data_IF_115529465529
#
_entry.id   IF_115529465529
#
_cell.length_a   1.000
_cell.length_b   1.000
_cell.length_c   1.000
_cell.angle_alpha   90.00
_cell.angle_beta   90.00
_cell.angle_gamma   90.00
#
_symmetry.space_group_name_H-M   'P 1'
#
loop_
_entity.id
_entity.type
_entity.pdbx_description
1 polymer ?
#
# COMPACT_ATOMS: atom_id res chain seq x y z
N UNK A 1 14.27 -38.57 -41.56
CA UNK A 1 13.92 -36.87 -41.77
C UNK A 1 12.52 -36.65 -41.75
N UNK A 2 11.72 -36.88 -42.53
CA UNK A 2 10.37 -36.44 -42.83
C UNK A 2 9.36 -37.05 -41.58
N UNK A 3 9.45 -38.37 -41.33
CA UNK A 3 8.34 -38.40 -39.94
C UNK A 3 8.61 -37.58 -38.73
N UNK A 4 10.00 -37.58 -38.39
CA UNK A 4 10.66 -36.24 -36.92
C UNK A 4 10.03 -35.13 -37.68
N UNK A 5 9.86 -34.34 -39.19
CA UNK A 5 9.39 -33.22 -39.31
C UNK A 5 7.79 -33.14 -38.79
N UNK A 6 6.97 -34.38 -39.42
CA UNK A 6 5.74 -34.37 -38.77
C UNK A 6 5.89 -34.54 -37.58
N UNK A 7 6.25 -35.16 -36.49
CA UNK A 7 6.29 -35.10 -35.42
C UNK A 7 6.20 -33.51 -34.81
N UNK A 8 7.47 -32.95 -34.70
CA UNK A 8 8.37 -31.64 -34.57
C UNK A 8 6.32 -30.70 -34.94
N UNK A 9 6.01 -30.66 -35.88
CA UNK A 9 5.12 -30.10 -36.22
C UNK A 9 3.94 -30.60 -35.46
N UNK A 10 3.64 -31.59 -34.95
CA UNK A 10 2.19 -31.94 -34.46
C UNK A 10 2.77 -31.59 -33.18
N UNK A 11 3.95 -31.57 -32.48
CA UNK A 11 4.48 -30.83 -30.84
C UNK A 11 4.06 -29.32 -30.88
N UNK A 12 4.45 -29.03 -32.16
CA UNK A 12 4.65 -27.40 -31.93
C UNK A 12 3.21 -27.22 -32.41
N UNK A 13 1.92 -27.53 -33.06
CA UNK A 13 0.77 -27.25 -32.70
C UNK A 13 -0.22 -28.23 -31.58
N UNK A 14 0.32 -28.95 -30.70
CA UNK A 14 -0.47 -29.49 -29.98
C UNK A 14 -0.19 -28.35 -28.61
N UNK A 15 0.66 -27.70 -28.56
CA UNK A 15 1.81 -25.94 -27.70
C UNK A 15 0.77 -25.37 -27.94
N UNK A 16 0.76 -25.10 -29.63
CA UNK A 16 -0.20 -23.81 -29.82
C UNK A 16 -1.48 -24.11 -29.27
N UNK A 17 -2.27 -25.45 -29.38
CA UNK A 17 -3.43 -25.51 -29.26
C UNK A 17 -4.03 -25.15 -27.57
N UNK A 18 -2.77 -26.06 -27.02
CA UNK A 18 -2.90 -26.03 -25.51
C UNK A 18 -2.95 -24.63 -25.23
N UNK A 19 -1.74 -23.36 -25.84
CA UNK A 19 -1.84 -22.17 -25.41
C UNK A 19 -2.75 -21.53 -25.40
N UNK A 20 -3.10 -21.82 -27.08
CA UNK A 20 -4.72 -21.02 -27.24
C UNK A 20 -5.90 -21.58 -25.98
N UNK A 21 -6.05 -22.92 -26.22
CA UNK A 21 -6.68 -23.12 -25.30
C UNK A 21 -6.36 -22.62 -23.90
N UNK A 22 -5.45 -22.45 -23.33
CA UNK A 22 -5.14 -21.79 -21.88
C UNK A 22 -5.36 -20.12 -21.98
N UNK A 23 -5.34 -19.78 -23.33
CA UNK A 23 -5.71 -18.02 -23.68
C UNK A 23 -7.02 -17.97 -23.66
N UNK A 24 -7.55 -19.07 -24.60
CA UNK A 24 -9.21 -18.53 -24.83
C UNK A 24 -10.02 -19.10 -23.78
N UNK A 25 -9.93 -20.06 -23.16
CA UNK A 25 -10.43 -21.08 -22.15
C UNK A 25 -10.62 -20.37 -21.27
N UNK A 26 -12.04 -19.80 -20.24
CA UNK A 26 -12.34 -19.70 -19.21
C UNK A 26 -12.90 -18.82 -18.64
N UNK A 27 -13.97 -18.44 -19.35
CA UNK A 27 -14.81 -17.63 -18.96
C UNK A 27 -15.50 -18.19 -18.08
N UNK A 28 -16.05 -17.92 -16.75
CA UNK A 28 -17.20 -18.28 -16.07
C UNK A 28 -18.64 -17.49 -15.89
N UNK A 29 -19.96 -18.33 -16.07
CA UNK A 29 -20.60 -17.42 -16.22
C UNK A 29 -21.45 -16.77 -14.72
N UNK A 30 -21.55 -15.83 -14.79
CA UNK A 30 -21.59 -15.16 -13.41
C UNK A 30 -22.86 -16.04 -12.35
N UNK A 31 -23.02 -16.30 -11.61
CA UNK A 31 -23.31 -16.63 -10.66
C UNK A 31 -24.92 -15.96 -10.09
N UNK A 32 -26.21 -16.67 -11.27
CA UNK A 32 -27.23 -15.79 -10.50
C UNK A 32 -27.72 -15.65 -9.06
N UNK A 33 -28.16 -14.59 -8.68
CA UNK A 33 -28.51 -14.20 -7.24
C UNK A 33 -29.42 -15.02 -6.98
N UNK A 34 -30.04 -16.12 -7.77
CA UNK A 34 -31.27 -16.96 -7.56
C UNK A 34 -30.57 -18.72 -7.20
N UNK A 35 -29.02 -18.60 -7.38
CA UNK A 35 -28.36 -19.72 -7.41
C UNK A 35 -27.01 -19.47 -6.21
N UNK A 36 -26.92 -17.99 -5.56
CA UNK A 36 -26.42 -17.86 -4.40
C UNK A 36 -27.22 -19.18 -2.97
N UNK A 37 -26.04 -19.09 -2.27
CA UNK A 37 -26.24 -20.36 -1.29
C UNK A 37 -25.92 -18.93 -0.08
N UNK A 38 -26.32 -17.97 -0.27
CA UNK A 38 -26.81 -17.14 1.09
C UNK A 38 -27.79 -16.49 0.68
N UNK A 39 -28.40 -16.09 1.84
CA UNK A 39 -30.01 -16.24 2.03
C UNK A 39 -30.39 -14.72 2.04
N UNK A 40 -31.00 -13.79 1.75
CA UNK A 40 -31.34 -12.45 2.06
C UNK A 40 -31.58 -12.19 3.55
N UNK A 41 -31.77 -12.77 4.79
CA UNK A 41 -31.88 -12.64 5.65
C UNK A 41 -30.57 -12.99 6.34
N UNK A 42 -29.33 -13.62 5.82
CA UNK A 42 -28.02 -13.72 6.15
C UNK A 42 -27.65 -12.76 5.82
N UNK A 43 -27.37 -11.79 4.73
CA UNK A 43 -27.55 -10.59 4.36
C UNK A 43 -27.85 -8.99 5.30
N UNK A 44 -29.48 -9.45 5.72
CA UNK A 44 -29.92 -8.23 6.85
C UNK A 44 -29.56 -8.01 7.71
N UNK A 45 -29.03 -9.29 8.63
CA UNK A 45 -28.13 -9.27 9.78
C UNK A 45 -27.14 -8.37 10.11
N UNK A 46 -27.75 -7.49 11.46
CA UNK A 46 -27.38 -6.24 11.92
C UNK A 46 -25.88 -6.15 12.12
N UNK A 47 -25.84 -6.92 13.27
CA UNK A 47 -24.27 -8.02 13.61
C UNK A 47 -22.97 -8.34 12.62
N UNK A 48 -23.72 -8.70 11.38
CA UNK A 48 -22.86 -9.23 10.04
C UNK A 48 -22.69 -7.93 9.73
N UNK A 49 -23.71 -6.66 9.37
CA UNK A 49 -23.31 -5.63 8.83
C UNK A 49 -23.11 -4.48 9.78
N UNK A 50 -22.94 -4.59 10.89
CA UNK A 50 -21.89 -4.20 11.80
C UNK A 50 -20.48 -4.21 11.86
N UNK A 51 -20.24 -5.77 11.47
CA UNK A 51 -18.98 -6.31 11.19
C UNK A 51 -18.19 -5.98 9.67
N UNK A 52 -19.21 -5.71 9.16
CA UNK A 52 -18.74 -5.79 7.20
C UNK A 52 -18.44 -4.19 7.43
N UNK A 53 -18.77 -3.15 8.42
CA UNK A 53 -18.71 -2.06 7.78
C UNK A 53 -17.13 -1.93 8.89
N UNK A 54 -16.66 -2.48 9.96
CA UNK A 54 -15.68 -2.18 10.71
C UNK A 54 -14.38 -2.90 9.57
N UNK A 55 -14.70 -4.38 9.16
CA UNK A 55 -13.93 -4.55 8.13
C UNK A 55 -13.50 -3.93 6.50
N UNK A 56 -14.47 -3.27 6.11
CA UNK A 56 -14.74 -2.63 4.93
C UNK A 56 -13.72 -1.73 5.14
N UNK A 57 -13.91 -0.73 6.55
CA UNK A 57 -12.93 0.82 7.36
C UNK A 57 -11.47 0.12 6.99
N UNK A 58 -11.01 -0.80 7.91
CA UNK A 58 -9.67 -2.06 8.05
C UNK A 58 -9.13 -2.36 6.70
N UNK A 59 -9.79 -2.75 5.56
CA UNK A 59 -9.31 -2.81 3.88
C UNK A 59 -9.22 -1.63 3.51
N UNK A 60 -9.87 -0.32 3.99
CA UNK A 60 -9.60 1.15 3.20
C UNK A 60 -10.27 0.94 1.78
N UNK A 61 -11.82 -0.02 1.76
CA UNK A 61 -12.33 -0.12 0.45
C UNK A 61 -12.56 1.52 0.25
N UNK A 62 -13.41 2.61 1.08
CA UNK A 62 -13.02 4.28 0.77
C UNK A 62 -12.11 4.74 0.01
N UNK A 63 -10.99 4.69 0.48
CA UNK A 63 -9.10 4.82 -0.19
C UNK A 63 -9.28 4.52 -1.49
N UNK A 64 -9.35 3.18 -1.91
CA UNK A 64 -9.67 3.39 -3.33
C UNK A 64 -11.09 3.72 -4.08
N UNK A 65 -11.85 3.43 -3.67
CA UNK A 65 -13.76 3.01 -3.95
C UNK A 65 -13.90 4.45 -3.92
N UNK A 66 -13.35 6.02 -3.43
CA UNK A 66 -14.12 7.06 -3.57
C UNK A 66 -13.27 7.94 -4.09
N UNK A 67 -14.12 8.87 -5.10
CA UNK A 67 -13.27 10.00 -6.04
C UNK A 67 -13.37 11.26 -4.79
N UNK A 68 -12.60 12.21 -5.08
CA UNK A 68 -12.43 13.29 -3.95
C UNK A 68 -13.73 14.01 -4.53
N UNK A 69 -14.47 14.48 -3.01
CA UNK A 69 -15.50 14.91 -3.53
C UNK A 69 -16.65 14.16 -3.74
N UNK A 70 -16.50 12.95 -4.24
CA UNK A 70 -17.83 12.04 -5.21
C UNK A 70 -18.49 11.20 -3.82
N UNK A 71 -19.49 10.63 -4.11
CA UNK A 71 -20.44 9.84 -2.66
C UNK A 71 -19.41 8.44 -2.54
N UNK A 72 -19.46 8.15 -1.23
CA UNK A 72 -19.15 7.23 -1.05
C UNK A 72 -19.08 6.11 -1.39
N UNK A 73 -17.83 5.36 -2.03
CA UNK A 73 -18.04 3.74 -2.20
C UNK A 73 -18.70 3.77 -4.06
N UNK A 74 -18.75 4.54 -4.26
CA UNK A 74 -19.35 5.09 -5.60
C UNK A 74 -18.24 5.00 -7.01
N UNK A 75 -16.80 4.60 -5.94
CA UNK A 75 -15.79 4.77 -7.35
C UNK A 75 -15.22 5.56 -7.76
N UNK A 76 -14.78 5.81 -9.09
CA UNK A 76 -14.29 7.17 -9.80
C UNK A 76 -13.21 7.67 -9.11
N UNK A 77 -12.41 7.24 -8.34
CA UNK A 77 -10.97 7.67 -8.07
C UNK A 77 -9.93 6.66 -9.20
N UNK A 78 -8.85 7.44 -9.76
CA UNK A 78 -8.23 6.97 -10.35
C UNK A 78 -6.82 6.45 -9.52
N UNK A 79 -6.51 5.04 -9.49
CA UNK A 79 -5.69 4.65 -9.47
C UNK A 79 -3.98 4.75 -10.45
N UNK A 80 -3.53 5.47 -10.49
CA UNK A 80 -2.38 5.88 -11.30
C UNK A 80 -1.15 4.59 -11.39
N UNK A 81 -0.47 4.42 -12.09
CA UNK A 81 0.24 3.18 -12.24
C UNK A 81 1.64 3.62 -13.01
N UNK A 82 2.78 2.96 -13.04
CA UNK A 82 3.98 2.71 -14.55
C UNK A 82 2.94 2.71 -15.38
N UNK A 83 2.19 1.52 -15.55
CA UNK A 83 1.73 1.00 -16.51
C UNK A 83 0.25 1.83 -16.93
N UNK A 84 0.16 2.86 -16.66
CA UNK A 84 -1.17 3.68 -17.25
C UNK A 84 -2.28 3.75 -15.92
N UNK A 85 -3.63 4.22 -15.94
CA UNK A 85 -4.41 4.42 -14.80
C UNK A 85 -5.23 3.36 -14.86
N UNK A 86 -5.71 3.58 -13.72
CA UNK A 86 -6.78 2.05 -13.62
C UNK A 86 -7.98 2.70 -12.27
N UNK A 87 -9.08 3.11 -12.82
CA UNK A 87 -10.52 3.82 -12.33
C UNK A 87 -10.84 2.43 -11.79
N UNK A 88 -10.97 2.72 -10.11
CA UNK A 88 -11.51 2.12 -9.06
C UNK A 88 -13.12 2.03 -9.62
N UNK A 89 -13.92 0.67 -9.61
CA UNK A 89 -15.22 0.92 -9.78
C UNK A 89 -16.19 0.90 -8.56
N UNK A 90 -17.13 0.92 -9.10
CA UNK A 90 -18.39 1.30 -7.83
C UNK A 90 -18.36 0.41 -6.98
N UNK A 91 -18.79 0.16 -5.74
CA UNK A 91 -18.99 -1.03 -4.79
C UNK A 91 -20.39 -0.75 -4.34
N UNK A 92 -20.94 0.21 -4.66
CA UNK A 92 -22.59 0.43 -4.11
C UNK A 92 -23.26 -0.75 -4.67
N UNK A 93 -24.27 -0.89 -3.62
CA UNK A 93 -25.70 -1.66 -4.62
C UNK A 93 -26.40 -1.65 -5.43
N UNK A 94 -26.08 -0.34 -6.29
CA UNK A 94 -26.24 -0.33 -7.87
C UNK A 94 -26.27 -1.02 -8.70
N UNK A 95 -27.67 -2.17 -9.40
CA UNK A 95 -27.63 -2.88 -10.14
C UNK A 95 -27.28 -2.49 -11.57
N UNK A 96 -26.64 -1.30 -12.39
CA UNK A 96 -26.38 -1.49 -13.65
C UNK A 96 -24.95 -0.85 -13.57
N UNK A 97 -24.52 -0.10 -12.56
CA UNK A 97 -22.94 0.03 -12.13
C UNK A 97 -22.37 -0.87 -11.01
N UNK A 98 -23.05 -1.09 -10.25
CA UNK A 98 -22.63 -1.47 -9.29
C UNK A 98 -22.71 -3.46 -8.52
N UNK A 99 -22.63 -3.38 -7.41
CA UNK A 99 -22.65 -4.60 -6.64
C UNK A 99 -24.21 -5.37 -6.55
N UNK A 100 -25.13 -4.68 -7.07
CA UNK A 100 -26.55 -4.88 -6.83
C UNK A 100 -26.88 -6.26 -7.52
N UNK A 101 -26.46 -6.79 -8.63
CA UNK A 101 -26.86 -8.17 -9.36
C UNK A 101 -25.60 -8.94 -8.65
N UNK A 102 -24.42 -8.90 -8.49
CA UNK A 102 -23.71 -9.53 -7.48
C UNK A 102 -24.38 -10.38 -6.43
N UNK A 103 -23.87 -11.79 -6.80
CA UNK A 103 -23.69 -13.00 -6.00
C UNK A 103 -22.93 -12.79 -4.78
N UNK A 104 -23.16 -13.14 -3.35
CA UNK A 104 -22.05 -14.00 -2.88
C UNK A 104 -20.65 -14.03 -3.21
N UNK A 105 -21.18 -15.46 -3.95
CA UNK A 105 -19.80 -16.30 -4.78
C UNK A 105 -19.25 -15.40 -5.71
N UNK A 106 -19.85 -14.40 -6.38
CA UNK A 106 -18.97 -13.58 -7.63
C UNK A 106 -17.88 -12.53 -6.81
N UNK A 107 -18.44 -11.93 -5.47
CA UNK A 107 -17.85 -11.18 -4.65
C UNK A 107 -16.48 -11.94 -3.95
N UNK A 108 -16.76 -13.21 -3.46
CA UNK A 108 -15.66 -14.04 -3.22
C UNK A 108 -14.86 -14.28 -3.68
N UNK A 109 -15.30 -14.52 -5.25
CA UNK A 109 -14.26 -14.91 -5.84
C UNK A 109 -13.11 -13.60 -6.62
N UNK A 110 -13.92 -12.55 -6.53
CA UNK A 110 -13.31 -10.92 -7.03
C UNK A 110 -12.60 -10.97 -5.87
N UNK A 111 -12.81 -10.62 -4.48
CA UNK A 111 -11.93 -10.56 -3.01
C UNK A 111 -10.77 -11.50 -3.48
N UNK A 112 -11.15 -12.81 -3.16
CA UNK A 112 -10.21 -14.02 -2.84
C UNK A 112 -9.26 -14.43 -3.94
N UNK A 113 -9.61 -14.26 -5.01
CA UNK A 113 -8.79 -14.84 -5.72
C UNK A 113 -8.95 -13.89 -7.37
N UNK A 114 -8.89 -13.19 -7.58
CA UNK A 114 -9.47 -11.89 -8.29
C UNK A 114 -9.81 -11.94 -9.77
N UNK A 115 -11.05 -12.70 -9.75
CA UNK A 115 -11.83 -13.01 -11.08
C UNK A 115 -12.93 -11.83 -10.40
N UNK A 116 -13.35 -11.25 -12.14
CA UNK A 116 -14.71 -10.49 -11.68
C UNK A 116 -15.94 -11.45 -11.97
N UNK A 117 -17.10 -10.60 -11.97
CA UNK A 117 -18.27 -11.24 -12.33
C UNK A 117 -18.63 -11.98 -13.48
N UNK A 118 -17.86 -11.56 -14.58
CA UNK A 118 -17.64 -12.08 -15.68
C UNK A 118 -16.59 -12.99 -16.41
N UNK A 119 -15.75 -13.69 -14.90
CA UNK A 119 -14.40 -14.62 -14.93
C UNK A 119 -13.68 -13.99 -15.51
N UNK A 120 -13.55 -12.64 -15.60
CA UNK A 120 -12.20 -11.58 -16.38
C UNK A 120 -11.05 -11.95 -15.12
N UNK A 121 -9.86 -11.65 -15.25
CA UNK A 121 -9.00 -11.78 -14.43
C UNK A 121 -9.04 -10.02 -14.06
N UNK A 122 -8.94 -9.91 -12.65
CA UNK A 122 -8.84 -8.39 -12.21
C UNK A 122 -7.36 -7.85 -12.01
N UNK A 123 -7.03 -6.59 -12.69
CA UNK A 123 -5.40 -5.94 -12.12
C UNK A 123 -5.14 -6.11 -11.04
N UNK A 124 -3.81 -6.50 -10.40
CA UNK A 124 -3.50 -6.54 -8.77
C UNK A 124 -3.59 -5.50 -8.52
N UNK A 125 -3.78 -4.44 -8.87
CA UNK A 125 -4.58 -2.94 -8.08
C UNK A 125 -5.38 -2.78 -7.21
N UNK A 126 -6.16 -4.04 -7.66
CA UNK A 126 -7.06 -4.51 -6.75
C UNK A 126 -6.36 -5.77 -6.04
N UNK A 127 -6.42 -5.64 -4.74
CA UNK A 127 -5.07 -6.06 -4.00
C UNK A 127 -5.65 -7.71 -3.54
N UNK A 128 -5.79 -8.45 -4.45
CA UNK A 128 -6.48 -9.91 -3.92
C UNK A 128 -5.83 -10.61 -3.75
N UNK A 129 -3.77 -10.22 -3.74
CA UNK A 129 -2.66 -11.33 -3.71
C UNK A 129 -2.71 -11.02 -1.93
N UNK A 130 -3.30 -9.68 -1.29
CA UNK A 130 -3.52 -9.53 -0.08
C UNK A 130 -4.73 -10.52 0.34
N UNK A 131 -5.96 -10.06 -0.35
CA UNK A 131 -7.14 -10.21 0.11
C UNK A 131 -7.34 -12.32 0.70
N UNK A 132 -7.17 -12.69 -0.53
CA UNK A 132 -7.15 -14.06 -0.44
C UNK A 132 -6.89 -14.71 1.02
N UNK A 133 -6.03 -13.93 1.71
CA UNK A 133 -6.00 -14.63 3.07
C UNK A 133 -7.30 -14.10 3.60
N UNK A 134 -8.18 -13.22 3.76
CA UNK A 134 -9.39 -13.07 4.28
C UNK A 134 -10.47 -14.23 4.64
N UNK A 135 -10.82 -14.26 5.49
CA UNK A 135 -12.04 -15.47 6.04
C UNK A 135 -13.39 -15.78 5.17
N UNK A 136 -13.50 -16.75 4.59
CA UNK A 136 -15.20 -16.48 3.89
C UNK A 136 -15.99 -15.67 4.35
N UNK A 137 -15.99 -15.67 5.95
CA UNK A 137 -17.25 -14.93 6.70
C UNK A 137 -16.90 -13.55 7.14
N UNK A 138 -15.69 -13.40 6.99
CA UNK A 138 -15.57 -11.56 7.12
C UNK A 138 -15.92 -10.81 5.47
N UNK A 139 -15.73 -11.68 4.08
CA UNK A 139 -16.09 -11.45 3.18
C UNK A 139 -17.24 -11.38 3.12
N UNK A 140 -18.63 -12.24 4.03
CA UNK A 140 -19.70 -12.14 3.75
C UNK A 140 -20.23 -11.22 4.45
N UNK A 141 -19.53 -11.01 5.51
CA UNK A 141 -19.69 -9.36 6.18
C UNK A 141 -19.52 -8.23 5.94
N UNK A 142 -18.59 -7.85 4.76
CA UNK A 142 -18.57 -6.95 4.31
C UNK A 142 -19.45 -6.99 3.26
N UNK A 143 -19.46 -7.68 2.05
CA UNK A 143 -20.58 -8.06 1.49
C UNK A 143 -22.10 -7.50 1.61
N UNK A 144 -22.68 -8.16 3.07
CA UNK A 144 -23.69 -7.81 3.23
C UNK A 144 -23.78 -6.36 4.10
N UNK A 145 -22.79 -5.75 4.13
CA UNK A 145 -22.88 -4.21 4.81
C UNK A 145 -22.82 -3.32 3.19
N UNK A 146 -21.86 -3.50 1.96
CA UNK A 146 -22.25 -2.98 1.31
C UNK A 146 -23.31 -2.93 0.42
N UNK A 147 -23.69 -3.94 0.38
CA UNK A 147 -25.54 -4.54 -0.16
C UNK A 147 -26.51 -3.62 0.65
N UNK A 148 -26.24 -3.25 2.17
CA UNK A 148 -27.32 -2.37 2.83
C UNK A 148 -26.68 -0.67 2.95
N UNK A 149 -26.20 -0.20 1.70
CA UNK A 149 -26.03 0.36 1.89
C UNK A 149 -26.64 1.52 0.45
N UNK A 150 -26.82 2.40 0.44
CA UNK A 150 -27.77 3.31 -0.70
C UNK A 150 -27.08 3.29 -1.80
N UNK A 151 -27.25 2.75 -2.88
CA UNK A 151 -27.42 2.77 -4.16
C UNK A 151 -26.84 4.18 -5.18
N UNK A 152 -25.21 3.89 -5.61
CA UNK A 152 -25.33 5.19 -6.45
C UNK A 152 -25.26 4.98 -8.02
N UNK A 153 -25.82 5.00 -8.89
CA UNK A 153 -25.11 4.82 -10.22
C UNK A 153 -24.27 6.12 -10.74
N UNK A 154 -22.90 5.51 -10.79
CA UNK A 154 -21.66 5.54 -11.56
C UNK A 154 -20.89 4.62 -11.96
N UNK A 155 -21.11 5.15 -13.72
CA UNK A 155 -20.41 4.32 -14.43
C UNK A 155 -18.96 4.15 -14.57
N UNK A 156 -18.39 3.17 -14.23
CA UNK A 156 -16.73 2.78 -14.63
C UNK A 156 -16.05 3.80 -15.32
N UNK A 157 -15.01 4.32 -14.59
CA UNK A 157 -13.80 4.84 -15.49
C UNK A 157 -12.94 3.91 -17.05
N UNK A 158 -12.77 4.32 -17.62
CA UNK A 158 -12.04 3.65 -18.91
C UNK A 158 -10.64 3.19 -17.93
N UNK A 159 -9.57 2.46 -18.46
CA UNK A 159 -8.40 2.11 -18.33
C UNK A 159 -7.56 2.67 -19.18
N UNK A 160 -6.63 3.13 -18.90
CA UNK A 160 -5.51 3.57 -19.83
C UNK A 160 -4.11 2.65 -20.00
N UNK A 161 -4.38 1.84 -19.50
CA UNK A 161 -3.37 0.61 -19.77
C UNK A 161 -2.72 0.66 -20.95
N UNK A 162 -1.41 0.98 -21.10
CA UNK A 162 -0.64 0.73 -22.09
C UNK A 162 -0.52 -0.76 -22.65
N UNK A 163 -0.72 -1.24 -24.11
CA UNK A 163 0.23 -2.65 -24.55
C UNK A 163 1.82 -2.66 -24.22
N UNK A 164 1.74 -4.00 -23.32
CA UNK A 164 1.17 -5.19 -23.26
C UNK A 164 0.20 -4.85 -21.87
N UNK A 165 0.08 -4.34 -20.92
CA UNK A 165 -0.61 -4.53 -19.82
C UNK A 165 -2.11 -4.17 -20.13
N UNK A 166 -2.40 -3.86 -20.83
CA UNK A 166 -4.05 -3.82 -21.78
C UNK A 166 -4.12 -5.16 -22.18
N UNK A 167 -3.58 -6.07 -22.85
CA UNK A 167 -3.70 -7.46 -22.70
C UNK A 167 -4.35 -8.58 -21.64
N UNK A 168 -5.68 -8.42 -21.49
CA UNK A 168 -5.71 -9.20 -19.80
C UNK A 168 -5.74 -10.19 -19.80
N UNK A 169 -5.52 -11.02 -20.26
CA UNK A 169 -4.67 -12.29 -20.94
C UNK A 169 -3.78 -12.68 -20.21
N UNK A 170 -2.97 -11.63 -20.02
CA UNK A 170 -1.53 -11.53 -19.84
C UNK A 170 -1.32 -11.88 -18.54
N UNK A 171 -2.42 -11.78 -17.74
CA UNK A 171 -2.39 -11.71 -16.22
C UNK A 171 -2.60 -13.46 -15.54
N UNK A 172 -2.98 -14.55 -16.85
CA UNK A 172 -2.44 -15.73 -16.21
C UNK A 172 -1.54 -16.19 -16.26
N UNK A 173 -0.10 -15.27 -16.72
CA UNK A 173 1.27 -15.16 -16.73
C UNK A 173 1.83 -14.72 -15.30
N UNK A 174 1.47 -13.51 -15.19
CA UNK A 174 1.12 -12.60 -13.82
C UNK A 174 1.16 -13.44 -12.56
N UNK A 175 -0.20 -13.98 -12.94
CA UNK A 175 -0.68 -14.96 -11.61
C UNK A 175 0.15 -16.02 -11.32
N UNK A 176 0.46 -16.58 -12.32
CA UNK A 176 1.54 -17.97 -12.08
C UNK A 176 3.35 -17.40 -11.28
N UNK A 177 3.39 -16.46 -11.64
CA UNK A 177 4.45 -16.17 -10.99
C UNK A 177 4.46 -15.56 -9.53
N UNK A 178 3.06 -14.81 -9.20
CA UNK A 178 3.12 -13.84 -8.21
C UNK A 178 2.03 -14.14 -7.21
N UNK A 179 1.10 -15.01 -7.75
CA UNK A 179 -0.26 -14.85 -6.73
C UNK A 179 -0.09 -16.53 -6.51
N UNK A 180 -0.50 -17.13 -5.43
CA UNK A 180 -0.74 -17.98 -4.83
C UNK A 180 -2.13 -17.85 -4.39
N UNK A 181 -3.55 -18.69 -4.31
CA UNK A 181 -4.75 -18.78 -3.66
C UNK A 181 -4.42 -19.31 -2.60
N UNK A 182 -4.81 -19.17 -1.30
CA UNK A 182 -4.64 -19.56 -0.04
C UNK A 182 -5.45 -18.42 0.65
N UNK A 183 -6.09 -19.16 2.34
CA UNK A 183 -6.82 -18.75 3.18
C UNK A 183 -5.34 -18.27 4.56
N UNK A 184 -5.68 -17.50 5.60
CA UNK A 184 -5.16 -17.46 6.60
C UNK A 184 -5.56 -18.56 7.73
N UNK A 185 -4.15 -19.54 7.64
CA UNK A 185 -4.09 -20.43 8.76
C UNK A 185 -3.34 -19.73 10.23
N UNK A 186 -3.81 -19.98 10.93
CA UNK A 186 -3.46 -19.60 12.28
C UNK A 186 -2.17 -20.58 12.73
N UNK A 187 -1.19 -19.98 13.19
CA UNK A 187 0.40 -20.67 13.71
C UNK A 187 -0.54 -21.16 15.13
N UNK A 188 -0.26 -22.44 15.30
CA UNK A 188 -0.92 -22.56 16.79
C UNK A 188 0.53 -22.65 18.11
N UNK A 189 1.66 -22.46 17.56
CA UNK A 189 2.93 -21.59 18.21
C UNK A 189 2.79 -20.47 18.40
N UNK A 190 1.92 -19.48 18.17
CA UNK A 190 1.34 -18.43 18.42
C UNK A 190 0.40 -17.95 19.33
N UNK A 191 0.25 -16.63 19.64
CA UNK A 191 -0.58 -16.10 20.39
C UNK A 191 -1.55 -15.88 20.06
N UNK A 192 -2.94 -15.80 20.03
CA UNK A 192 -4.38 -15.58 19.31
C UNK A 192 -4.37 -13.91 18.95
N UNK A 193 -3.50 -13.16 19.71
CA UNK A 193 -3.14 -11.96 19.55
C UNK A 193 -2.38 -12.13 18.01
N UNK A 194 -0.88 -12.33 18.14
CA UNK A 194 -0.50 -12.45 16.98
C UNK A 194 -0.95 -12.83 15.95
N UNK A 195 -1.63 -13.76 16.01
CA UNK A 195 -2.45 -14.17 14.74
C UNK A 195 -3.35 -13.32 13.87
N UNK A 196 -4.43 -12.77 14.71
CA UNK A 196 -4.70 -11.52 14.61
C UNK A 196 -4.19 -10.61 13.83
N UNK A 197 -3.04 -10.11 14.44
CA UNK A 197 -2.04 -9.18 13.71
C UNK A 197 -1.51 -9.72 12.06
N UNK A 198 -1.53 -11.18 12.21
CA UNK A 198 -0.89 -11.71 11.16
C UNK A 198 -1.62 -11.53 10.07
N UNK A 199 -3.18 -12.12 10.78
CA UNK A 199 -4.09 -12.00 9.54
C UNK A 199 -4.45 -10.62 8.80
N UNK A 200 -4.55 -9.31 9.61
CA UNK A 200 -4.93 -8.17 9.21
C UNK A 200 -3.37 -7.84 8.71
N UNK A 201 -2.51 -7.43 8.55
CA UNK A 201 -1.08 -7.24 8.19
C UNK A 201 -1.29 -7.60 7.02
N UNK A 202 -1.43 -8.88 6.56
CA UNK A 202 -1.32 -9.87 5.07
C UNK A 202 -2.98 -9.69 4.30
N UNK A 203 -3.93 -9.85 5.07
CA UNK A 203 -5.01 -9.60 4.80
C UNK A 203 -5.45 -7.91 4.24
N UNK A 204 -6.52 -7.83 5.05
CA UNK A 204 -7.59 -6.67 4.83
C UNK A 204 -6.41 -5.67 4.58
N UNK A 205 -5.32 -5.37 5.73
CA UNK A 205 -4.53 -3.89 6.25
C UNK A 205 -3.29 -3.96 5.11
N UNK A 206 -3.48 -5.41 4.09
CA UNK A 206 -2.57 -5.04 2.92
C UNK A 206 -1.20 -4.48 2.69
N UNK A 207 -0.79 -4.34 3.96
CA UNK A 207 0.49 -3.50 4.67
C UNK A 207 1.55 -3.99 3.11
N UNK A 208 1.91 -5.45 3.00
CA UNK A 208 2.66 -5.86 1.91
C UNK A 208 2.30 -4.82 0.73
N UNK A 209 1.27 -4.67 0.26
CA UNK A 209 1.02 -3.70 -1.23
C UNK A 209 1.83 -2.64 -1.49
N UNK A 210 2.17 -1.95 -0.05
CA UNK A 210 3.17 -0.61 -0.20
C UNK A 210 4.28 -1.22 0.12
N UNK A 211 4.74 -1.83 1.49
CA UNK A 211 5.55 -2.08 2.23
C UNK A 211 6.78 -2.86 1.58
N UNK A 212 6.66 -3.33 0.32
CA UNK A 212 7.32 -4.27 -0.13
C UNK A 212 7.96 -3.74 -1.63
N UNK A 213 9.30 -3.92 -2.11
CA UNK A 213 9.40 -3.59 -3.17
C UNK A 213 9.12 -4.32 -4.35
N UNK A 214 7.90 -3.65 -5.80
CA UNK A 214 7.66 -4.21 -7.00
C UNK A 214 8.90 -4.30 -8.10
N UNK A 215 8.92 -5.08 -8.68
CA UNK A 215 9.46 -5.35 -9.98
C UNK A 215 9.29 -4.47 -11.09
N UNK A 216 10.12 -4.73 -12.04
CA UNK A 216 9.70 -4.12 -13.44
C UNK A 216 8.05 -5.13 -14.18
N UNK A 217 7.72 -6.03 -13.88
CA UNK A 217 6.51 -6.40 -13.65
C UNK A 217 5.49 -6.02 -12.66
N UNK A 218 5.93 -5.23 -11.78
CA UNK A 218 4.57 -4.78 -11.16
C UNK A 218 4.32 -5.55 -10.10
N UNK A 219 4.94 -7.06 -9.90
CA UNK A 219 4.63 -8.10 -8.98
C UNK A 219 5.97 -7.54 -7.60
N UNK A 220 5.11 -8.59 -6.44
CA UNK A 220 6.16 -8.49 -5.13
C UNK A 220 6.41 -10.28 -5.22
N UNK A 221 7.91 -10.20 -5.73
CA UNK A 221 8.57 -11.45 -5.22
C UNK A 221 8.61 -12.11 -3.89
N UNK A 222 8.38 -13.87 -3.74
CA UNK A 222 7.36 -14.31 -2.40
C UNK A 222 8.45 -14.33 -1.34
N UNK A 223 9.82 -13.92 -1.29
CA UNK A 223 10.35 -13.47 -0.21
C UNK A 223 10.57 -12.29 -0.18
N UNK A 224 10.35 -11.08 -0.63
CA UNK A 224 10.15 -9.61 -0.36
C UNK A 224 9.09 -9.82 0.51
N UNK A 225 9.24 -9.58 1.64
CA UNK A 225 7.76 -9.33 2.62
C UNK A 225 8.17 -8.21 3.30
N UNK A 226 7.29 -6.95 3.44
CA UNK A 226 7.30 -5.79 4.36
C UNK A 226 9.03 -5.43 4.84
N UNK A 227 9.82 -5.51 3.24
CA UNK A 227 10.87 -4.90 3.20
C UNK A 227 11.21 -3.88 3.25
N UNK A 228 9.59 -2.83 2.89
CA UNK A 228 10.21 -1.63 2.62
C UNK A 228 10.46 -1.81 0.67
N UNK A 229 9.54 -0.41 0.28
CA UNK A 229 9.65 0.25 -1.15
C UNK A 229 9.33 1.24 -1.81
N UNK A 230 10.06 1.81 -2.76
CA UNK A 230 9.13 2.73 -3.26
C UNK A 230 7.98 2.45 -3.33
N UNK A 231 7.28 3.34 -3.60
CA UNK A 231 5.98 3.84 -4.06
C UNK A 231 5.78 4.01 -5.42
N UNK A 232 5.49 2.93 -6.76
CA UNK A 232 5.67 3.84 -7.83
C UNK A 232 4.68 5.21 -8.31
N UNK A 233 5.05 5.90 -8.98
CA UNK A 233 4.46 7.28 -9.54
C UNK A 233 3.64 8.08 -8.50
N UNK A 234 4.18 7.65 -7.39
CA UNK A 234 4.24 8.66 -5.93
C UNK A 234 5.18 9.14 -5.35
N UNK A 235 5.78 8.76 -5.67
CA UNK A 235 7.20 9.14 -5.92
C UNK A 235 7.36 9.01 -3.81
N UNK A 236 6.72 8.45 -2.88
CA UNK A 236 7.16 8.06 -1.55
C UNK A 236 7.96 6.83 -1.78
N UNK A 237 8.50 6.38 -0.53
CA UNK A 237 9.14 5.56 0.02
C UNK A 237 8.07 5.12 1.57
N UNK A 238 7.80 3.45 1.15
CA UNK A 238 7.13 2.55 2.38
C UNK A 238 8.28 2.29 3.15
N UNK A 239 8.54 2.19 4.33
CA UNK A 239 9.62 2.06 5.18
C UNK A 239 8.97 0.93 5.65
N UNK A 240 10.64 -0.17 5.73
CA UNK A 240 11.03 -1.22 6.00
C UNK A 240 10.04 -1.75 7.44
N UNK A 241 9.37 -2.35 7.41
CA UNK A 241 8.30 -2.84 9.15
C UNK A 241 8.74 -3.37 10.10
N UNK A 242 10.06 -4.19 9.74
CA UNK A 242 10.63 -5.09 10.85
C UNK A 242 11.29 -4.33 11.56
N UNK A 243 10.93 -4.43 12.77
CA UNK A 243 11.36 -4.14 14.33
C UNK A 243 12.43 -4.61 14.88
N UNK A 244 13.42 -5.93 14.37
CA UNK A 244 13.94 -6.35 14.90
C UNK A 244 15.77 -5.89 14.11
N UNK A 245 16.31 -6.12 14.60
CA UNK A 245 17.76 -5.65 14.68
C UNK A 245 18.07 -5.90 12.60
N UNK A 246 18.30 -4.39 12.31
CA UNK A 246 18.42 -4.19 10.77
C UNK A 246 17.10 -3.93 9.66
N UNK A 247 16.14 -4.22 10.01
CA UNK A 247 14.80 -3.91 10.42
C UNK A 247 14.45 -2.22 10.30
N UNK A 248 13.75 -1.77 9.10
CA UNK A 248 13.35 -0.18 9.33
C UNK A 248 12.69 0.35 10.06
N UNK A 249 12.36 -0.14 11.28
CA UNK A 249 11.57 0.46 12.19
C UNK A 249 12.06 -0.69 13.87
N UNK A 250 14.01 -0.55 13.41
CA UNK A 250 14.34 -0.51 15.01
C UNK A 250 14.50 0.21 15.93
N UNK A 251 13.93 -0.50 16.68
CA UNK A 251 14.54 0.42 18.15
C UNK A 251 12.59 0.85 18.34
N UNK A 252 11.48 0.87 17.30
CA UNK A 252 10.67 1.05 17.92
C UNK A 252 9.45 0.32 18.91
N UNK A 253 8.90 0.41 19.76
CA UNK A 253 7.92 0.20 20.43
C UNK A 253 6.51 -0.52 19.82
N UNK A 254 6.18 -1.10 20.71
CA UNK A 254 4.63 -1.09 20.28
C UNK A 254 3.57 -0.41 20.76
N UNK A 255 3.84 0.55 21.11
CA UNK A 255 3.10 1.37 21.70
C UNK A 255 3.18 2.37 20.68
N UNK A 256 4.65 2.68 20.06
CA UNK A 256 5.19 3.93 19.39
C UNK A 256 4.53 3.51 17.47
N UNK A 257 4.03 1.73 17.19
CA UNK A 257 3.32 1.48 16.44
C UNK A 257 1.82 2.00 16.51
N UNK A 258 1.38 1.65 17.48
CA UNK A 258 -0.11 1.62 17.92
C UNK A 258 -0.29 3.22 17.88
N UNK A 259 0.45 3.89 18.29
CA UNK A 259 0.47 5.39 18.44
C UNK A 259 0.27 6.21 16.95
N UNK A 260 1.12 5.63 15.79
CA UNK A 260 1.82 6.32 14.79
C UNK A 260 0.13 5.89 14.09
N UNK A 261 -0.18 4.18 14.20
CA UNK A 261 -1.42 3.51 13.27
C UNK A 261 -2.67 4.51 14.02
N UNK A 262 -3.14 5.04 14.94
CA UNK A 262 -4.17 5.32 15.88
C UNK A 262 -4.52 6.76 15.85
N UNK A 263 -3.26 7.76 15.40
CA UNK A 263 -3.00 9.26 15.57
C UNK A 263 -2.38 9.99 14.50
N UNK A 264 -1.59 9.19 13.70
CA UNK A 264 -0.76 9.32 13.03
C UNK A 264 0.54 9.90 13.05
N UNK A 265 1.05 10.19 14.78
CA UNK A 265 2.01 10.47 15.31
C UNK A 265 2.90 9.21 16.54
N UNK A 266 4.16 9.66 16.60
CA UNK A 266 4.45 8.42 17.66
C UNK A 266 5.59 9.04 18.32
N UNK A 267 6.21 8.96 19.07
CA UNK A 267 7.76 9.57 19.21
C UNK A 267 8.74 9.16 18.50
N UNK A 268 8.68 8.50 17.50
CA UNK A 268 9.41 7.60 16.39
C UNK A 268 9.02 8.74 14.83
N UNK A 269 8.33 9.53 15.01
CA UNK A 269 7.96 9.99 13.72
C UNK A 269 6.38 10.13 13.22
N UNK A 270 5.90 10.57 12.26
CA UNK A 270 4.63 10.92 11.60
C UNK A 270 4.42 10.39 10.34
N UNK A 271 3.15 10.19 10.02
CA UNK A 271 3.03 9.42 8.80
C UNK A 271 2.54 10.36 7.99
N UNK A 272 3.12 11.08 6.79
CA UNK A 272 2.51 11.70 5.52
C UNK A 272 2.63 10.67 4.36
N UNK A 273 1.75 11.07 2.94
CA UNK A 273 1.51 11.39 2.36
C UNK A 273 0.53 10.03 1.92
N UNK A 274 1.09 9.08 1.23
CA UNK A 274 -0.28 7.74 1.27
C UNK A 274 -0.58 7.52 2.70
N UNK A 275 0.68 6.96 3.47
CA UNK A 275 0.67 6.33 5.18
C UNK A 275 -0.63 7.78 5.92
N UNK A 276 -0.61 8.45 5.78
CA UNK A 276 -1.54 10.18 6.30
C UNK A 276 -3.05 9.46 5.80
N UNK A 277 -3.26 9.22 4.79
CA UNK A 277 -4.49 8.81 3.88
C UNK A 277 -5.25 7.41 4.48
N UNK A 278 -4.03 6.55 4.72
CA UNK A 278 -4.37 5.34 4.94
C UNK A 278 -4.61 5.65 6.62
N UNK A 279 -4.17 5.87 7.35
CA UNK A 279 -4.37 6.51 8.79
C UNK A 279 -5.95 7.42 8.83
N UNK A 280 -5.84 8.34 8.13
CA UNK A 280 -7.17 9.69 8.25
C UNK A 280 -8.18 8.00 7.85
N UNK A 281 -8.39 7.31 7.15
CA UNK A 281 -9.49 7.13 6.53
C UNK A 281 -9.74 5.24 6.65
N UNK A 282 -8.30 4.65 7.43
CA UNK A 282 -8.66 3.49 7.38
C UNK A 282 -8.43 3.17 9.64
N UNK A 283 -6.67 3.09 9.70
CA UNK A 283 -6.28 2.53 10.99
C UNK A 283 -6.60 3.51 11.90
N UNK A 284 -6.68 5.01 12.26
CA UNK A 284 -7.71 5.29 13.32
C UNK A 284 -9.07 5.10 13.82
N UNK A 285 -9.07 4.49 13.08
CA UNK A 285 -10.90 3.66 13.25
C UNK A 285 -10.79 2.50 13.85
N UNK A 286 -9.79 1.43 13.84
CA UNK A 286 -9.42 0.07 14.20
C UNK A 286 -9.43 0.08 15.85
N UNK A 287 -10.25 -0.91 16.47
CA UNK A 287 -9.74 -0.81 17.46
C UNK A 287 -8.71 -1.28 18.34
N UNK A 288 -8.67 -0.81 19.45
CA UNK A 288 -7.30 -0.88 20.30
C UNK A 288 -6.76 -2.41 20.35
N UNK A 289 -7.68 -3.35 19.87
CA UNK A 289 -7.19 -4.78 20.37
C UNK A 289 -6.26 -5.31 18.92
N UNK A 290 -7.18 -4.46 17.64
CA UNK A 290 -6.37 -4.78 16.58
C UNK A 290 -5.25 -3.96 16.21
N UNK A 291 -4.70 -2.80 16.41
CA UNK A 291 -3.88 -1.83 16.40
C UNK A 291 -2.76 -2.71 17.36
N UNK A 292 -3.15 -3.53 18.59
CA UNK A 292 -1.98 -4.29 19.34
C UNK A 292 -1.69 -5.83 18.77
N UNK A 293 -2.50 -6.00 18.36
CA UNK A 293 -2.35 -7.16 17.30
C UNK A 293 -0.99 -6.87 16.20
N UNK A 294 -1.26 -5.87 15.27
CA UNK A 294 -0.67 -5.35 14.75
C UNK A 294 0.69 -4.90 14.92
N UNK A 295 0.73 -4.12 15.80
CA UNK A 295 2.30 -3.79 16.49
C UNK A 295 2.97 -5.27 16.88
N UNK A 296 2.40 -6.55 17.49
CA UNK A 296 3.07 -7.69 17.90
C UNK A 296 3.11 -8.52 17.35
N UNK A 297 2.48 -8.52 15.94
CA UNK A 297 3.16 -9.44 14.91
C UNK A 297 4.02 -8.50 14.01
N UNK A 298 4.07 -7.16 14.12
CA UNK A 298 5.20 -6.26 13.30
C UNK A 298 6.35 -6.64 14.43
N UNK A 299 6.69 -6.56 15.33
CA UNK A 299 7.27 -7.02 16.34
C UNK A 299 8.15 -8.37 16.33
N UNK A 300 7.61 -9.05 15.78
CA UNK A 300 8.04 -10.88 15.94
C UNK A 300 8.54 -11.10 14.60
N UNK A 301 8.80 -10.12 13.18
CA UNK A 301 9.47 -9.88 11.96
C UNK A 301 11.05 -10.31 12.24
N UNK A 302 11.74 -10.85 11.20
CA UNK A 302 13.27 -11.49 11.68
C UNK A 302 13.94 -10.28 11.38
N UNK A 303 15.17 -10.29 12.35
CA UNK A 303 15.96 -9.50 11.93
C UNK A 303 16.70 -9.60 10.06
N UNK A 304 16.78 -8.61 10.37
CA UNK A 304 17.33 -8.31 8.53
C UNK A 304 18.98 -8.68 8.10
N UNK A 305 19.30 -8.32 6.84
CA UNK A 305 20.40 -8.45 6.54
C UNK A 305 20.67 -6.76 6.64
N UNK A 306 21.97 -6.62 7.19
CA UNK A 306 22.24 -5.30 6.93
C UNK A 306 22.45 -4.73 5.53
N UNK A 307 21.66 -3.35 4.95
CA UNK A 307 21.75 -3.29 3.93
C UNK A 307 23.45 -2.55 3.86
N UNK A 308 24.00 -3.22 1.96
CA UNK A 308 25.00 -2.67 1.48
C UNK A 308 25.24 -1.35 1.37
N UNK A 309 26.41 -0.38 2.16
CA UNK A 309 26.61 0.47 2.03
C UNK A 309 26.96 0.40 0.60
N UNK A 310 26.49 1.72 0.04
CA UNK A 310 27.01 2.23 -0.96
C UNK A 310 27.79 3.43 -1.04
N UNK A 311 29.14 2.94 -2.09
CA UNK A 311 29.97 3.71 -2.11
C UNK A 311 29.86 5.02 -2.76
N UNK A 312 30.34 5.78 -0.97
CA UNK A 312 30.46 7.56 -1.59
C UNK A 312 31.26 7.76 -2.36
N UNK A 313 31.45 8.36 -3.69
CA UNK A 313 32.30 8.33 -4.68
C UNK A 313 32.06 10.11 -5.06
N UNK A 314 31.66 10.80 -3.80
CA UNK A 314 31.16 12.43 -3.77
C UNK A 314 31.78 12.86 -2.47
N UNK A 315 32.05 14.05 -2.60
CA UNK A 315 32.62 14.48 -1.43
C UNK A 315 31.57 14.95 -0.18
N UNK A 316 31.18 14.23 0.06
CA UNK A 316 29.86 14.17 1.52
C UNK A 316 30.36 15.24 2.03
N UNK A 317 31.08 15.79 2.77
CA UNK A 317 31.52 16.28 3.49
C UNK A 317 30.98 17.77 3.09
N UNK A 318 31.59 18.45 2.05
CA UNK A 318 31.37 19.81 1.62
C UNK A 318 29.73 19.63 1.38
N UNK A 319 29.04 18.96 1.31
CA UNK A 319 27.87 19.02 1.37
C UNK A 319 27.02 18.90 2.72
N UNK A 320 27.28 18.20 3.33
CA UNK A 320 26.86 18.06 4.95
C UNK A 320 27.27 19.62 5.61
N UNK A 321 28.17 19.73 5.32
CA UNK A 321 29.07 21.62 5.90
C UNK A 321 27.69 22.00 5.43
N UNK A 322 27.72 22.60 3.84
CA UNK A 322 26.60 23.73 3.49
C UNK A 322 25.29 22.72 4.27
N UNK A 323 25.13 21.75 4.05
CA UNK A 323 23.67 21.55 4.46
C UNK A 323 23.20 21.72 5.86
N UNK A 324 24.50 21.67 6.70
CA UNK A 324 24.41 22.26 8.34
C UNK A 324 24.22 23.61 8.35
N UNK A 325 24.04 24.77 7.42
CA UNK A 325 24.22 25.56 7.52
C UNK A 325 22.67 26.52 7.21
N UNK A 326 22.10 25.93 5.88
CA UNK A 326 20.32 25.50 5.71
C UNK A 326 19.90 25.12 6.66
N UNK A 327 20.46 23.79 7.39
CA UNK A 327 19.39 23.35 8.93
C UNK A 327 19.49 24.32 9.67
N UNK A 328 20.35 25.19 9.81
CA UNK A 328 20.76 26.16 11.08
C UNK A 328 19.59 27.15 10.72
N UNK A 329 19.48 27.67 9.85
CA UNK A 329 18.78 28.60 9.22
C UNK A 329 17.32 28.14 9.05
N UNK A 330 17.19 27.36 8.74
CA UNK A 330 15.36 26.83 8.31
C UNK A 330 14.84 25.96 8.90
N UNK A 331 15.78 25.26 9.76
CA UNK A 331 14.81 24.13 10.26
C UNK A 331 15.44 23.69 11.95
N UNK A 332 16.71 24.39 12.35
CA UNK A 332 16.65 23.74 13.69
C UNK A 332 15.35 24.57 14.62
N UNK A 333 15.32 25.90 13.84
CA UNK A 333 13.94 26.44 15.40
C UNK A 333 13.09 25.15 15.62
N UNK A 334 11.93 24.38 14.74
CA UNK A 334 11.51 23.30 15.35
C UNK A 334 11.53 21.73 15.25
N UNK A 335 12.79 21.82 14.74
CA UNK A 335 13.58 20.48 14.89
C UNK A 335 14.80 19.84 16.09
N UNK A 336 15.02 21.54 16.28
CA UNK A 336 16.38 21.57 17.36
C UNK A 336 17.08 21.43 16.81
N UNK A 337 18.58 21.74 17.43
CA UNK A 337 19.91 21.72 16.95
C UNK A 337 20.23 20.54 16.90
N UNK A 338 20.03 19.33 17.81
CA UNK A 338 20.72 17.66 17.24
C UNK A 338 19.21 16.65 16.50
N UNK A 339 18.27 17.60 15.70
CA UNK A 339 17.20 16.87 15.28
C UNK A 339 16.49 16.07 16.01
N UNK A 340 16.41 16.70 17.42
CA UNK A 340 15.43 16.04 18.34
C UNK A 340 13.98 15.71 18.42
N UNK A 341 13.91 17.20 17.79
CA UNK A 341 12.43 17.52 17.67
C UNK A 341 11.32 18.17 18.81
N UNK A 342 10.45 17.96 19.06
CA UNK A 342 9.61 18.17 20.14
C UNK A 342 8.48 17.08 19.59
N UNK A 343 8.67 16.18 21.10
CA UNK A 343 8.11 14.88 21.10
C UNK A 343 6.03 15.32 21.05
N UNK A 344 5.36 15.04 19.88
CA UNK A 344 4.09 15.14 19.50
C UNK A 344 3.73 16.22 18.98
N UNK A 345 4.48 17.29 18.28
CA UNK A 345 4.36 18.28 17.71
C UNK A 345 5.40 18.13 16.36
N UNK A 346 6.51 17.82 16.62
CA UNK A 346 7.60 18.12 15.75
C UNK A 346 8.53 16.81 15.44
N UNK A 347 8.29 15.92 14.56
CA UNK A 347 8.83 14.37 14.84
C UNK A 347 10.73 14.67 15.02
N UNK A 348 11.43 13.34 15.28
CA UNK A 348 12.53 13.55 15.89
C UNK A 348 13.35 13.33 14.14
N UNK A 349 14.50 14.30 13.99
CA UNK A 349 14.98 13.84 12.55
C UNK A 349 16.29 13.21 13.02
N UNK A 350 16.64 12.71 14.11
CA UNK A 350 17.71 11.85 14.65
C UNK A 350 16.98 10.52 14.49
N UNK A 351 17.99 9.19 13.77
CA UNK A 351 16.96 7.79 13.66
C UNK A 351 15.66 7.81 13.06
N UNK A 352 15.06 8.52 12.90
CA UNK A 352 14.01 8.98 11.74
C UNK A 352 13.80 7.92 10.15
N UNK A 353 13.61 6.63 10.34
CA UNK A 353 13.51 6.11 9.23
C UNK A 353 12.86 6.39 7.87
N UNK A 354 12.60 7.67 7.83
CA UNK A 354 11.68 8.44 6.68
C UNK A 354 13.00 8.79 6.26
N UNK A 355 13.79 9.44 7.46
CA UNK A 355 15.12 10.34 6.47
C UNK A 355 15.66 9.04 6.73
N UNK A 356 15.93 8.11 6.88
CA UNK A 356 17.02 7.37 6.20
C UNK A 356 16.94 6.47 5.56
N UNK A 357 15.65 6.14 4.92
CA UNK A 357 15.24 5.31 3.85
C UNK A 357 15.97 5.26 2.84
N UNK A 358 15.63 3.85 2.01
CA UNK A 358 17.56 3.82 0.88
C UNK A 358 17.53 5.81 0.04
N UNK A 359 16.21 5.83 -0.70
CA UNK A 359 16.45 6.84 -1.64
C UNK A 359 16.50 8.48 -1.38
N UNK A 360 15.87 8.47 -0.11
CA UNK A 360 16.26 10.31 0.27
C UNK A 360 15.14 11.06 -0.10
N UNK A 361 14.07 10.27 -1.11
CA UNK A 361 12.77 10.50 -1.53
C UNK A 361 11.61 11.38 -0.68
N UNK A 362 11.58 10.59 0.60
CA UNK A 362 10.66 11.18 1.73
C UNK A 362 11.36 12.82 2.02
N UNK A 363 12.33 12.82 2.61
CA UNK A 363 13.09 13.65 3.00
C UNK A 363 13.08 14.93 2.42
N UNK A 364 13.59 14.51 1.12
CA UNK A 364 13.48 15.70 -0.11
C UNK A 364 12.34 15.99 -0.48
N UNK A 365 10.96 15.75 -0.48
CA UNK A 365 9.76 15.39 -0.70
C UNK A 365 9.13 16.70 0.76
N UNK A 366 9.18 16.22 1.60
CA UNK A 366 9.27 17.06 3.03
C UNK A 366 10.07 18.19 2.68
N UNK A 367 11.05 18.72 2.42
CA UNK A 367 11.52 19.53 2.44
C UNK A 367 11.27 20.97 1.33
N UNK A 368 10.77 19.75 0.33
CA UNK A 368 10.07 20.25 -1.03
C UNK A 368 9.14 21.32 -0.73
N UNK A 369 7.87 20.18 -0.51
CA UNK A 369 5.97 20.26 -0.17
C UNK A 369 5.95 20.24 0.98
N UNK A 370 6.66 20.45 2.00
CA UNK A 370 5.93 20.81 3.65
C UNK A 370 5.03 19.31 3.72
N UNK A 371 4.27 19.89 4.45
CA UNK A 371 3.08 19.03 4.30
C UNK A 371 2.13 18.86 6.43
N UNK A 372 1.66 18.15 6.19
CA UNK A 372 0.88 17.92 7.96
C UNK A 372 0.66 16.38 8.18
N UNK A 373 0.85 16.07 9.34
CA UNK A 373 0.62 14.55 9.80
C UNK A 373 -1.04 14.83 9.49
N UNK A 374 -1.55 13.25 9.21
CA UNK A 374 -3.04 13.41 9.36
C UNK A 374 -4.16 14.15 10.27
N UNK A 375 -5.06 14.30 9.71
CA UNK A 375 -6.18 14.84 10.78
C UNK A 375 -6.68 13.80 11.52
N UNK A 376 -6.89 13.06 12.71
CA UNK A 376 -7.12 12.15 13.26
C UNK A 376 -8.09 12.98 14.57
N UNK A 377 -9.08 11.34 15.11
CA UNK A 377 -9.51 12.39 16.41
C UNK A 377 -8.89 12.07 17.67
N UNK A 378 -8.62 12.13 17.58
CA UNK A 378 -6.45 12.22 18.52
C UNK A 378 -5.93 12.67 18.29
N UNK A 379 -5.82 13.33 17.16
CA UNK A 379 -4.98 15.01 16.88
C UNK A 379 -5.53 16.07 15.43
N UNK A 380 -6.63 16.18 16.00
CA UNK A 380 -7.56 17.07 14.96
C UNK A 380 -7.12 18.20 13.77
N UNK A 381 -5.69 18.83 14.67
CA UNK A 381 -4.85 19.85 14.37
C UNK A 381 -3.82 19.83 13.94
N UNK A 382 -3.20 18.71 13.57
CA UNK A 382 -1.81 18.99 13.41
C UNK A 382 -0.54 19.73 13.09
N UNK A 383 0.81 20.34 13.52
CA UNK A 383 1.30 20.99 13.18
C UNK A 383 1.70 20.73 11.85
N UNK A 384 2.21 22.44 11.24
CA UNK A 384 2.57 21.83 9.81
C UNK A 384 4.40 21.82 9.65
N UNK A 385 4.94 21.20 8.79
CA UNK A 385 6.05 21.67 8.27
C UNK A 385 6.06 22.53 7.18
N UNK A 386 6.93 23.39 7.09
CA UNK A 386 6.13 24.75 5.86
C UNK A 386 7.13 24.13 4.68
N UNK A 387 6.51 24.36 3.21
CA UNK A 387 7.11 24.04 2.16
C UNK A 387 8.24 25.59 1.92
N UNK A 388 9.32 24.48 1.49
CA UNK A 388 10.54 25.67 1.07
C UNK A 388 11.13 25.17 -0.32
N UNK A 389 10.27 24.63 -1.52
CA UNK A 389 10.98 24.71 -2.57
C UNK A 389 10.91 25.77 -3.67
N UNK A 390 10.39 27.01 -2.96
CA UNK A 390 10.74 28.30 -3.69
C UNK A 390 11.72 29.23 -2.80
N UNK A 391 12.20 28.58 -1.68
CA UNK A 391 13.26 29.35 -0.91
C UNK A 391 14.64 28.62 -0.98
N UNK A 392 14.58 27.42 -1.62
CA UNK A 392 15.85 26.80 -1.39
C UNK A 392 15.92 26.55 -3.52
N UNK A 393 17.03 26.59 -3.22
CA UNK A 393 17.88 25.92 -4.57
C UNK A 393 17.89 24.42 -4.80
N UNK A 394 18.00 23.49 -6.06
CA UNK A 394 18.44 22.22 -5.63
C UNK A 394 19.50 21.84 -4.93
N UNK A 395 20.21 22.75 -5.07
CA UNK A 395 21.67 22.39 -4.27
C UNK A 395 21.45 22.26 -2.78
N UNK A 396 20.63 23.59 -2.38
CA UNK A 396 20.70 23.77 -1.09
C UNK A 396 19.49 22.77 -0.57
N UNK A 397 18.72 22.22 -0.96
CA UNK A 397 17.96 21.37 -0.50
C UNK A 397 18.42 19.45 -1.00
N UNK A 398 19.32 19.40 -1.57
CA UNK A 398 20.41 18.05 -1.82
C UNK A 398 20.92 18.42 -1.02
N UNK A 399 21.94 19.72 0.19
CA UNK A 399 22.58 19.45 0.76
C UNK A 399 22.15 19.24 2.11
N UNK A 400 20.67 20.11 2.79
CA UNK A 400 20.17 19.80 3.96
C UNK A 400 20.00 18.54 3.54
N UNK A 401 19.61 17.86 2.87
CA UNK A 401 18.50 16.09 3.15
C UNK A 401 20.16 15.59 3.37
N UNK A 402 20.81 15.80 2.61
CA UNK A 402 22.40 14.80 2.86
C UNK A 402 23.22 15.19 4.45
N UNK A 403 22.54 16.30 4.55
CA UNK A 403 23.13 16.94 6.34
C UNK A 403 22.72 15.51 7.03
N UNK A 404 21.09 15.82 6.86
CA UNK A 404 20.27 14.96 7.91
C UNK A 404 20.43 13.81 7.90
N UNK A 405 20.16 13.18 7.39
CA UNK A 405 21.11 11.93 6.63
C UNK A 405 22.28 11.10 7.17
N UNK A 406 23.22 12.16 7.39
CA UNK A 406 24.47 11.98 7.75
C UNK A 406 24.69 12.54 9.26
N UNK A 407 24.22 12.72 9.51
CA UNK A 407 24.25 13.49 11.06
C UNK A 407 24.14 12.99 12.40
N UNK A 408 24.47 12.75 13.57
CA UNK A 408 23.98 12.51 14.71
C UNK A 408 24.01 11.11 14.63
N UNK A 409 22.70 10.38 14.67
CA UNK A 409 23.09 8.64 14.78
C UNK A 409 22.83 8.26 13.12
N UNK A 410 22.48 9.04 12.56
CA UNK A 410 22.03 8.75 11.00
C UNK A 410 23.40 8.23 10.23
N UNK A 411 22.75 7.01 9.23
CA UNK A 411 24.16 6.78 8.52
C UNK A 411 23.19 6.32 7.17
N UNK A 412 23.04 7.70 6.33
CA UNK A 412 22.25 6.90 5.20
C UNK A 412 23.39 7.94 3.77
N UNK A 413 22.78 7.42 2.27
CA UNK A 413 23.24 7.39 1.01
C UNK A 413 23.43 9.33 0.85
N UNK A 414 24.09 9.84 0.36
CA UNK A 414 23.90 11.62 -0.01
C UNK A 414 22.24 11.27 -1.11
N UNK A 415 22.03 13.12 -0.92
CA UNK A 415 21.16 13.09 -2.15
C UNK A 415 22.04 14.45 -3.00
N UNK A 416 21.68 14.16 -4.29
CA UNK A 416 21.92 14.92 -5.48
C UNK A 416 20.71 15.75 -5.66
N UNK A 417 21.73 16.71 -6.51
CA UNK A 417 20.51 18.26 -6.80
C UNK A 417 19.69 17.41 -7.99
N UNK A 418 20.43 16.59 -8.91
CA UNK A 418 19.48 16.20 -9.80
C UNK A 418 18.25 15.20 -9.62
N UNK A 419 18.58 14.58 -8.06
CA UNK A 419 17.35 14.26 -7.63
C UNK A 419 15.95 14.36 -7.05
N UNK A 420 16.46 16.25 -6.97
CA UNK A 420 15.59 16.74 -6.36
C UNK A 420 14.82 17.81 -7.29
N UNK A 421 15.40 18.22 -8.76
CA UNK A 421 15.20 18.87 -9.49
C UNK A 421 14.32 17.46 -10.06
N UNK A 422 14.40 16.29 -10.30
CA UNK A 422 13.62 15.62 -10.48
C UNK A 422 12.38 15.27 -9.16
N UNK A 423 11.81 15.36 -7.96
CA UNK A 423 11.16 15.63 -7.18
C UNK A 423 10.72 16.97 -7.57
N UNK A 424 10.92 18.11 -7.50
CA UNK A 424 10.00 19.29 -7.59
C UNK A 424 9.01 19.10 -8.70
N UNK A 425 8.83 18.21 -9.86
CA UNK A 425 7.62 18.18 -10.57
C UNK A 425 6.20 17.07 -9.95
N UNK A 426 6.58 16.93 -8.88
CA UNK A 426 5.83 15.86 -8.35
C UNK A 426 4.78 16.39 -7.93
N UNK A 427 3.35 15.82 -7.54
CA UNK A 427 1.94 16.56 -7.47
C UNK A 427 2.64 16.76 -5.78
N UNK A 428 1.31 17.54 -5.17
CA UNK A 428 1.32 17.63 -3.80
C UNK A 428 0.37 16.69 -3.98
N UNK A 429 -0.12 16.38 -2.34
CA UNK A 429 -1.06 15.23 -2.04
C UNK A 429 -1.87 15.74 -1.59
#
# INVERSE_FOLDING_TARGET
MKALRWLLLAVVLLIVALLAWWWFGGGHAPTPRSASKVSAATLADPQRIAQGRYLAIVGDCAGCHTAQGGAPLAGGRVIVTPFGDIPAPNITPDRETGLGDWSFEDFWQALHVGKGRHGELLYPAFPYTSYTHVSRDDALAMFAWLQSLPPVHQPDGQSSLAFPYSVRNSLKAWRALYFREGGFTPDPARSAEWNRGAYLVQGLGHCNECHAARDSLGGTPADVHLTGGQIPVQNWYAPDLGTRRHGGLEGWSAQDIVALLKTGQSAKGAAFGPMAAVVSGSTQHMSDADLHAIASYLQSLPPRAAAAEQPVLFDAKVLTEQGGKVYTQHCAECHGKRGEGVVGVYPPLDGNSSVTEPSGINATRMVLLGGFAPATTANPRPYSMPPFAQQLSDQEVAAVVTYLRRSWSNQASIVRAEQVRASRHTPVD
#
